data_IF_561648852802
#
_entry.id   IF_561648852802
#
_cell.length_a   1.000
_cell.length_b   1.000
_cell.length_c   1.000
_cell.angle_alpha   90.00
_cell.angle_beta   90.00
_cell.angle_gamma   90.00
#
_symmetry.space_group_name_H-M   'P 1'
#
loop_
_entity.id
_entity.type
_entity.pdbx_description
1 polymer ?
#
# COMPACT_ATOMS: atom_id res chain seq x y z
N UNK A 1 8.60 20.02 1.42
CA UNK A 1 8.31 19.47 2.71
C UNK A 1 7.73 18.26 2.79
N UNK A 2 7.95 17.72 3.45
CA UNK A 2 7.92 16.10 4.22
C UNK A 2 6.55 16.12 4.61
N UNK A 3 5.30 15.82 5.12
CA UNK A 3 4.28 15.88 5.37
C UNK A 3 3.87 15.23 6.26
N UNK A 4 4.32 14.16 6.05
CA UNK A 4 4.42 12.48 7.44
C UNK A 4 5.29 12.57 8.27
N UNK A 5 4.92 12.43 9.68
CA UNK A 5 5.50 12.26 10.90
C UNK A 5 6.45 10.66 10.68
N UNK A 6 7.67 11.04 10.60
CA UNK A 6 8.70 9.47 10.27
C UNK A 6 9.46 9.30 11.39
N UNK A 7 8.84 9.77 12.73
CA UNK A 7 9.83 9.68 14.09
C UNK A 7 10.00 8.20 14.37
N UNK A 8 8.64 7.05 13.80
CA UNK A 8 9.20 6.13 14.43
C UNK A 8 8.91 4.97 13.19
N UNK A 9 9.15 5.67 11.75
CA UNK A 9 9.40 4.80 10.91
C UNK A 9 11.63 4.63 10.89
N UNK A 10 11.95 3.35 10.56
CA UNK A 10 12.90 3.09 10.57
C UNK A 10 14.23 3.91 10.36
N UNK A 11 15.40 4.13 10.86
CA UNK A 11 16.46 5.53 10.34
C UNK A 11 16.55 5.56 9.54
N UNK A 12 17.19 4.11 8.59
CA UNK A 12 17.22 3.63 7.35
C UNK A 12 16.62 3.86 6.26
N UNK A 13 15.71 3.68 6.50
CA UNK A 13 14.15 3.83 5.71
C UNK A 13 14.09 5.96 5.37
N UNK A 14 14.04 5.99 6.59
CA UNK A 14 14.11 7.53 6.61
C UNK A 14 15.07 8.36 5.73
N UNK A 15 16.85 7.49 6.02
CA UNK A 15 17.82 7.94 5.33
C UNK A 15 17.19 7.88 4.01
N UNK A 16 16.74 6.75 3.30
CA UNK A 16 16.35 6.59 1.60
C UNK A 16 15.50 7.48 1.37
N UNK A 17 14.29 8.14 2.02
CA UNK A 17 13.34 8.85 1.84
C UNK A 17 14.58 10.44 1.19
N UNK A 18 15.42 10.89 2.22
CA UNK A 18 15.82 12.04 2.18
C UNK A 18 16.83 11.64 0.82
N UNK A 19 17.42 10.62 0.80
CA UNK A 19 18.43 10.52 0.00
C UNK A 19 17.91 10.72 -2.17
N UNK A 20 16.75 10.46 -1.74
CA UNK A 20 16.05 10.16 -3.07
C UNK A 20 15.01 11.40 -3.48
N UNK A 21 15.50 12.36 -4.00
CA UNK A 21 13.96 13.07 -4.78
C UNK A 21 12.71 12.72 -4.94
N UNK A 22 12.99 11.74 -5.76
CA UNK A 22 11.78 11.04 -6.11
C UNK A 22 10.83 10.48 -4.50
N UNK A 23 11.83 10.14 -4.02
CA UNK A 23 10.82 9.68 -2.61
C UNK A 23 10.62 10.65 -1.76
N UNK A 24 11.31 11.70 -1.67
CA UNK A 24 10.92 13.39 -1.03
C UNK A 24 9.54 13.72 -1.52
N UNK A 25 9.65 13.43 -2.88
CA UNK A 25 8.27 14.01 -3.70
C UNK A 25 6.97 13.49 -3.21
N UNK A 26 7.49 12.03 -3.22
CA UNK A 26 6.33 11.19 -2.56
C UNK A 26 5.62 11.41 -1.01
N UNK A 27 6.57 11.72 -0.25
CA UNK A 27 6.35 11.76 0.88
C UNK A 27 5.78 13.70 1.31
N UNK A 28 6.15 14.14 0.41
CA UNK A 28 5.40 15.41 0.33
C UNK A 28 4.33 15.85 -0.02
N UNK A 29 3.29 14.65 -0.36
CA UNK A 29 2.06 14.53 -1.07
C UNK A 29 1.35 13.37 -0.60
N UNK A 30 -0.10 13.51 -0.55
CA UNK A 30 -0.66 12.37 -0.34
C UNK A 30 -0.56 11.52 -1.55
N UNK A 31 -1.21 10.27 -1.54
CA UNK A 31 -0.83 8.95 -2.68
C UNK A 31 -1.85 9.71 -3.77
N UNK A 32 -1.94 9.18 -5.00
CA UNK A 32 -2.83 9.76 -6.16
C UNK A 32 -3.74 8.73 -6.15
N UNK A 33 -3.64 7.44 -5.70
CA UNK A 33 -4.05 6.18 -5.84
C UNK A 33 -3.56 5.07 -4.87
N UNK A 34 -4.82 4.49 -4.08
CA UNK A 34 -4.93 3.36 -3.05
C UNK A 34 -4.67 2.42 -3.67
N UNK A 35 -5.84 1.65 -4.25
CA UNK A 35 -6.04 0.55 -5.17
C UNK A 35 -5.51 0.33 -5.96
N UNK A 36 -4.44 -1.18 -6.24
CA UNK A 36 -3.45 -1.64 -7.32
C UNK A 36 -4.74 -2.75 -7.64
N UNK A 37 -5.22 -2.14 -9.24
CA UNK A 37 -5.87 -3.18 -10.11
C UNK A 37 -4.89 -3.96 -11.55
N UNK A 38 -5.29 -5.42 -11.54
CA UNK A 38 -4.20 -5.87 -12.29
C UNK A 38 -2.88 -5.63 -12.09
N UNK A 39 -2.25 -5.61 -11.20
CA UNK A 39 -0.69 -5.73 -10.83
C UNK A 39 -0.01 -6.88 -10.29
N UNK A 40 -0.84 -7.79 -9.67
CA UNK A 40 -0.13 -8.87 -9.16
C UNK A 40 -1.15 -9.83 -10.11
N UNK A 41 0.12 -10.72 -10.62
CA UNK A 41 -0.39 -12.00 -10.88
C UNK A 41 -1.72 -13.17 -10.84
N UNK A 42 -1.81 -13.57 -9.49
CA UNK A 42 -3.01 -13.96 -8.93
C UNK A 42 -4.21 -12.79 -9.41
N UNK A 43 -4.24 -11.55 -9.39
CA UNK A 43 -5.38 -10.94 -9.75
C UNK A 43 -5.73 -10.79 -11.16
N UNK A 44 -5.07 -10.72 -11.95
CA UNK A 44 -4.93 -10.71 -13.57
C UNK A 44 -5.44 -12.51 -13.85
N UNK A 45 -5.04 -13.49 -13.27
CA UNK A 45 -5.47 -14.83 -13.50
C UNK A 45 -7.16 -14.85 -13.28
N UNK A 46 -7.72 -14.16 -11.99
CA UNK A 46 -9.00 -13.81 -11.63
C UNK A 46 -10.22 -13.25 -12.99
N UNK A 47 -9.00 -12.50 -13.49
CA UNK A 47 -9.95 -11.49 -14.48
C UNK A 47 -10.58 -12.18 -15.62
N UNK A 48 -9.56 -13.01 -16.21
CA UNK A 48 -9.98 -14.71 -17.23
C UNK A 48 -11.30 -14.88 -16.38
N UNK A 49 -11.62 -15.12 -15.58
CA UNK A 49 -12.67 -15.40 -14.97
C UNK A 49 -13.75 -15.07 -14.44
N UNK A 50 -13.49 -13.17 -15.17
CA UNK A 50 -14.67 -12.48 -14.86
C UNK A 50 -14.41 -11.94 -13.33
N UNK A 51 -13.34 -12.01 -13.02
CA UNK A 51 -13.50 -11.49 -11.77
C UNK A 51 -12.52 -10.16 -11.95
N UNK A 52 -12.83 -9.19 -11.04
CA UNK A 52 -11.75 -7.94 -11.26
C UNK A 52 -11.07 -7.73 -9.79
N UNK A 53 -9.97 -7.96 -9.35
CA UNK A 53 -9.89 -7.75 -7.70
C UNK A 53 -9.31 -6.16 -7.44
N UNK A 54 -9.49 -5.18 -6.78
CA UNK A 54 -8.79 -4.37 -6.23
C UNK A 54 -7.97 -4.41 -5.00
N UNK A 55 -6.72 -4.45 -4.70
CA UNK A 55 -5.82 -4.46 -3.33
C UNK A 55 -5.76 -3.24 -3.28
N UNK A 56 -5.67 -3.18 -1.29
CA UNK A 56 -4.59 -2.12 -0.77
C UNK A 56 -3.79 -2.91 -0.34
N UNK A 57 -2.79 -2.14 -0.65
CA UNK A 57 -1.35 -3.00 -0.15
C UNK A 57 -0.64 -1.99 1.11
N UNK A 58 -0.75 -2.48 2.11
CA UNK A 58 0.28 -1.46 3.48
C UNK A 58 1.35 -1.95 3.55
N UNK A 59 2.11 -1.64 4.78
CA UNK A 59 3.38 -1.89 4.80
C UNK A 59 2.90 -3.12 6.33
N UNK A 60 3.54 -4.26 6.62
CA UNK A 60 3.47 -5.01 7.15
C UNK A 60 3.92 -4.79 8.53
N UNK A 61 3.43 -5.67 9.60
CA UNK A 61 4.11 -5.85 10.97
C UNK A 61 4.66 -4.12 11.20
N UNK A 62 5.80 -4.35 12.15
CA UNK A 62 6.40 -2.87 12.18
C UNK A 62 7.07 -1.95 11.42
N UNK A 63 7.45 -2.68 10.26
CA UNK A 63 7.78 -1.81 9.02
C UNK A 63 7.69 -0.31 8.83
N UNK A 64 6.73 0.25 9.35
CA UNK A 64 6.31 1.80 9.13
C UNK A 64 6.46 1.87 10.54
N UNK A 65 7.30 1.45 11.65
CA UNK A 65 6.80 1.98 13.05
C UNK A 65 5.34 1.57 13.76
N UNK A 66 4.93 1.32 13.15
CA UNK A 66 3.40 0.79 14.16
C UNK A 66 2.92 -0.53 13.43
N UNK A 67 3.11 -1.48 14.20
CA UNK A 67 2.42 -2.70 14.21
C UNK A 67 1.06 -2.90 13.43
N UNK A 68 0.93 -3.22 12.31
CA UNK A 68 0.25 -3.37 11.47
C UNK A 68 -0.59 -4.98 11.36
N UNK A 69 0.30 -5.88 11.75
CA UNK A 69 0.01 -7.24 11.39
C UNK A 69 0.26 -7.74 13.35
N UNK A 70 -0.73 -7.64 13.71
CA UNK A 70 -1.11 -7.65 15.54
C UNK A 70 -0.60 -9.52 16.11
N UNK A 71 -1.11 -10.88 14.86
CA UNK A 71 -0.63 -11.48 15.28
C UNK A 71 0.33 -12.08 14.08
N UNK A 72 1.59 -11.31 13.75
CA UNK A 72 2.38 -12.17 12.93
C UNK A 72 3.44 -12.73 13.51
N UNK A 73 3.97 -11.88 14.73
CA UNK A 73 4.77 -13.44 15.75
C UNK A 73 4.52 -14.24 15.93
N UNK A 74 3.39 -14.51 16.36
CA UNK A 74 2.47 -15.52 17.01
C UNK A 74 2.31 -16.73 15.61
N UNK A 75 2.15 -16.00 14.78
CA UNK A 75 1.46 -17.10 13.83
C UNK A 75 3.31 -17.10 12.62
N UNK A 76 4.17 -17.18 13.42
CA UNK A 76 5.66 -16.81 12.28
C UNK A 76 5.51 -16.51 11.30
N UNK A 77 4.87 -15.72 10.38
CA UNK A 77 4.70 -14.86 9.60
C UNK A 77 5.58 -13.62 9.01
N UNK A 78 6.41 -13.65 10.15
CA UNK A 78 7.31 -11.69 10.09
C UNK A 78 8.85 -13.17 8.52
N UNK A 79 8.88 -13.06 9.26
CA UNK A 79 10.04 -13.98 8.03
C UNK A 79 9.65 -14.10 6.84
N UNK A 80 8.55 -15.10 6.43
CA UNK A 80 8.13 -15.76 5.03
C UNK A 80 7.17 -14.22 4.18
N UNK A 81 6.97 -13.48 4.92
CA UNK A 81 6.19 -12.24 4.40
C UNK A 81 6.30 -11.98 3.06
N UNK A 82 5.10 -11.81 1.88
CA UNK A 82 5.35 -11.30 0.84
C UNK A 82 5.77 -10.08 0.44
N UNK A 83 5.79 -8.92 1.35
CA UNK A 83 6.52 -7.61 1.39
C UNK A 83 8.25 -8.07 1.25
N UNK A 84 8.63 -9.11 1.67
CA UNK A 84 10.34 -9.25 1.20
C UNK A 84 10.47 -10.01 -0.07
N UNK A 85 9.07 -10.74 -0.17
CA UNK A 85 9.47 -11.68 -1.73
C UNK A 85 9.18 -10.99 -2.98
N UNK A 86 9.78 -11.78 -4.00
CA UNK A 86 9.74 -11.12 -5.63
C UNK A 86 9.35 -9.61 -5.37
N UNK A 87 8.58 -9.35 -6.19
CA UNK A 87 7.98 -7.82 -6.33
C UNK A 87 8.02 -6.80 -5.31
N UNK A 88 7.88 -7.54 -3.75
CA UNK A 88 7.77 -6.87 -2.32
C UNK A 88 8.84 -6.48 -1.91
N UNK A 89 9.90 -6.92 -2.56
CA UNK A 89 11.59 -6.42 -2.15
C UNK A 89 11.86 -5.63 -2.85
N UNK A 90 10.98 -5.10 -3.80
CA UNK A 90 11.55 -3.48 -4.33
C UNK A 90 11.45 -2.37 -3.59
N UNK A 91 12.61 -1.55 -3.18
CA UNK A 91 12.09 -0.18 -2.60
C UNK A 91 11.43 0.42 -3.18
N UNK A 92 10.88 0.72 -4.32
CA UNK A 92 9.67 1.66 -4.79
C UNK A 92 8.71 0.57 -4.23
N UNK A 93 8.24 -0.34 -4.31
CA UNK A 93 7.02 -1.47 -3.69
C UNK A 93 7.01 -0.96 -2.58
N UNK A 94 8.26 -1.42 -1.34
CA UNK A 94 7.81 -1.26 0.18
C UNK A 94 8.04 0.40 0.54
N UNK A 95 8.27 1.58 -0.12
CA UNK A 95 8.18 2.78 -0.13
C UNK A 95 6.74 3.62 -0.79
N UNK A 96 6.01 2.82 -1.35
CA UNK A 96 4.61 2.67 -1.91
C UNK A 96 3.66 2.46 -0.82
N UNK A 97 4.06 1.04 -0.29
CA UNK A 97 3.43 0.54 1.15
C UNK A 97 3.62 1.23 2.34
N UNK A 98 4.60 2.38 2.48
CA UNK A 98 4.76 2.82 3.55
C UNK A 98 4.33 4.08 3.82
N UNK A 99 4.32 4.67 2.28
CA UNK A 99 3.86 6.07 1.93
C UNK A 99 1.95 5.94 2.65
N UNK A 100 1.37 4.80 1.65
CA UNK A 100 -0.37 4.53 2.05
C UNK A 100 -0.34 4.75 3.27
N UNK A 101 0.49 3.99 4.24
CA UNK A 101 0.38 3.15 5.65
C UNK A 101 0.32 4.32 6.68
N UNK A 102 1.30 5.60 6.20
CA UNK A 102 1.85 6.83 7.34
C UNK A 102 0.16 7.14 7.08
N UNK A 103 -0.34 8.01 5.73
CA UNK A 103 -1.38 7.96 5.08
C UNK A 103 -2.90 7.72 5.66
N UNK A 104 -2.86 6.31 5.89
CA UNK A 104 -3.75 5.72 6.99
C UNK A 104 -3.71 6.63 8.04
N UNK A 105 -2.78 6.52 8.92
CA UNK A 105 -2.50 6.61 10.15
C UNK A 105 -2.11 7.88 10.96
N UNK A 106 -2.20 8.60 9.99
CA UNK A 106 -2.08 10.27 10.14
C UNK A 106 -3.12 11.05 9.59
N UNK A 107 -3.83 10.51 8.34
CA UNK A 107 -4.96 11.62 8.03
C UNK A 107 -5.76 10.66 7.34
N UNK A 108 -6.24 10.07 8.42
CA UNK A 108 -7.64 8.92 8.18
C UNK A 108 -9.02 9.32 7.49
N UNK A 109 -8.79 11.30 7.40
CA UNK A 109 -10.38 11.20 6.52
C UNK A 109 -10.15 11.37 5.33
N UNK A 110 -8.95 12.28 5.07
CA UNK A 110 -8.53 11.89 3.88
C UNK A 110 -8.32 10.63 3.28
N UNK A 111 -8.07 9.75 4.11
CA UNK A 111 -7.48 8.57 3.15
C UNK A 111 -8.79 7.35 3.48
N UNK A 112 -9.71 8.04 4.07
CA UNK A 112 -11.03 7.16 3.82
C UNK A 112 -12.04 7.26 3.04
N UNK A 113 -12.06 8.82 2.79
CA UNK A 113 -12.36 9.37 1.62
C UNK A 113 -11.70 9.47 -0.09
N UNK A 114 -11.12 8.70 0.02
CA UNK A 114 -10.03 8.69 -1.12
C UNK A 114 -10.59 6.96 -1.14
N UNK A 115 -10.16 6.17 -0.53
CA UNK A 115 -10.64 4.97 0.06
C UNK A 115 -12.14 4.69 -0.73
N UNK A 116 -12.81 5.52 -0.28
CA UNK A 116 -14.83 5.01 -0.16
C UNK A 116 -14.54 5.38 -2.50
N UNK A 117 -13.91 6.24 -1.91
CA UNK A 117 -14.31 7.26 -3.92
C UNK A 117 -13.79 5.83 -4.79
N UNK A 118 -12.66 5.39 -4.33
CA UNK A 118 -12.10 4.00 -5.37
C UNK A 118 -12.61 2.79 -5.77
N UNK A 119 -13.20 2.45 -4.04
CA UNK A 119 -14.22 1.40 -3.98
C UNK A 119 -15.00 1.56 -5.07
N UNK A 120 -16.04 3.15 -5.14
CA UNK A 120 -17.34 2.91 -5.57
C UNK A 120 -16.80 3.15 -7.54
N UNK A 121 -15.80 3.82 -7.70
CA UNK A 121 -14.85 3.66 -8.71
C UNK A 121 -14.97 2.92 -9.25
N UNK A 122 -14.35 1.57 -8.50
CA UNK A 122 -13.99 0.54 -8.85
C UNK A 122 -14.84 -0.92 -9.16
N UNK A 123 -15.88 -0.49 -8.70
CA UNK A 123 -17.40 -1.28 -8.78
C UNK A 123 -18.38 -0.92 -9.59
N UNK A 124 -18.32 0.42 -10.35
CA UNK A 124 -19.14 1.30 -11.26
C UNK A 124 -18.52 0.44 -12.76
N UNK A 125 -17.12 0.09 -12.24
CA UNK A 125 -16.06 0.04 -13.47
C UNK A 125 -16.46 -1.77 -13.94
N UNK A 126 -16.28 -1.84 -12.62
CA UNK A 126 -17.03 -3.80 -12.98
C UNK A 126 -18.57 -4.06 -13.06
N UNK A 127 -19.66 -3.32 -13.05
CA UNK A 127 -20.66 -3.43 -13.38
C UNK A 127 -20.78 -3.07 -14.45
N UNK A 128 -19.82 -2.21 -15.27
CA UNK A 128 -20.02 -1.43 -16.78
C UNK A 128 -19.12 -2.62 -18.01
N UNK A 129 -18.17 -3.48 -17.61
CA UNK A 129 -17.72 -4.14 -18.14
C UNK A 129 -18.13 -5.77 -17.86
N UNK A 130 -19.00 -6.02 -17.02
CA UNK A 130 -19.57 -7.23 -16.58
C UNK A 130 -18.59 -8.11 -15.40
N UNK A 131 -17.66 -7.84 -15.28
CA UNK A 131 -16.92 -8.07 -14.09
C UNK A 131 -17.65 -7.91 -12.47
N UNK A 132 -16.94 -9.46 -11.99
CA UNK A 132 -17.38 -9.44 -10.53
C UNK A 132 -16.76 -8.79 -9.28
N UNK A 133 -16.61 -8.18 -8.33
CA UNK A 133 -15.68 -7.51 -7.68
C UNK A 133 -15.80 -7.77 -6.06
#
# INVERSE_FOLDING_TARGET
MIIYDLSKVPADVVAQIHASPKYTKWFSEFPTKLLGVSGDAKTVKGEQYGVLTAILYLSPASSSGVNMCAMAETASCIDACLNTAGRGAMSSTQMSRLRKTLFMLQYWNEFEAMLWREIERHAKYCRKHGYKC
#
